data_IF_419123758370
#
_entry.id   IF_419123758370
#
_cell.length_a   1.000
_cell.length_b   1.000
_cell.length_c   1.000
_cell.angle_alpha   90.00
_cell.angle_beta   90.00
_cell.angle_gamma   90.00
#
_symmetry.space_group_name_H-M   'P 1'
#
loop_
_entity.id
_entity.type
_entity.pdbx_description
1 polymer ?
#
# COMPACT_ATOMS: atom_id res chain seq x y z
N UNK A 1 47.05 4.75 -42.03
CA UNK A 1 46.43 5.15 -41.76
C UNK A 1 44.92 4.53 -41.85
N UNK A 2 44.15 4.68 -41.12
CA UNK A 2 44.17 5.26 -39.87
C UNK A 2 43.12 4.18 -39.19
N UNK A 3 43.37 2.78 -39.10
CA UNK A 3 41.44 1.90 -38.48
C UNK A 3 42.05 2.23 -36.74
N UNK A 4 43.17 2.62 -36.44
CA UNK A 4 43.15 2.20 -34.83
C UNK A 4 42.58 3.54 -34.01
N UNK A 5 42.17 4.63 -34.65
CA UNK A 5 41.62 5.48 -34.13
C UNK A 5 39.51 5.09 -33.85
N UNK A 6 39.07 4.04 -34.74
CA UNK A 6 37.73 3.55 -34.93
C UNK A 6 38.20 2.94 -33.57
N UNK A 7 38.57 2.14 -33.49
CA UNK A 7 38.80 0.83 -32.21
C UNK A 7 39.14 1.19 -30.95
N UNK A 8 39.17 2.54 -30.74
CA UNK A 8 39.36 3.33 -29.67
C UNK A 8 37.62 4.26 -29.14
N UNK A 9 37.46 4.89 -30.65
CA UNK A 9 36.41 5.98 -30.44
C UNK A 9 34.98 4.87 -30.29
N UNK A 10 34.94 3.68 -31.10
CA UNK A 10 33.63 3.13 -30.96
C UNK A 10 33.12 2.59 -29.48
N UNK A 11 34.44 1.75 -28.88
CA UNK A 11 34.04 1.54 -27.57
C UNK A 11 33.69 3.05 -26.85
N UNK A 12 34.76 3.91 -26.79
CA UNK A 12 34.26 5.26 -25.71
C UNK A 12 33.08 5.90 -26.19
N UNK A 13 32.32 5.81 -26.97
CA UNK A 13 31.11 6.19 -27.31
C UNK A 13 30.25 5.50 -27.00
N UNK A 14 30.54 3.89 -26.84
CA UNK A 14 28.86 3.11 -26.65
C UNK A 14 29.21 2.75 -24.74
N UNK A 15 30.30 3.44 -24.42
CA UNK A 15 30.54 3.70 -22.95
C UNK A 15 29.48 5.09 -22.77
N UNK A 16 30.02 5.85 -23.15
CA UNK A 16 29.09 7.34 -22.43
C UNK A 16 27.53 7.24 -23.41
N UNK A 17 27.04 6.37 -23.97
CA UNK A 17 25.80 6.05 -24.50
C UNK A 17 25.15 5.15 -23.28
N UNK A 18 25.52 4.17 -22.97
CA UNK A 18 24.89 3.57 -21.68
C UNK A 18 25.35 4.24 -20.43
N UNK A 19 26.17 4.71 -20.20
CA UNK A 19 26.09 5.89 -19.13
C UNK A 19 25.00 6.68 -18.95
N UNK A 20 24.76 7.31 -20.34
CA UNK A 20 23.89 8.74 -20.60
C UNK A 20 22.40 7.71 -20.48
N UNK A 21 21.97 6.70 -21.00
CA UNK A 21 21.01 5.52 -20.45
C UNK A 21 20.69 5.27 -19.18
N UNK A 22 21.89 4.72 -18.45
CA UNK A 22 21.61 4.51 -17.44
C UNK A 22 20.92 5.25 -16.25
N UNK A 23 22.02 6.45 -16.56
CA UNK A 23 21.50 8.08 -16.25
C UNK A 23 20.08 8.29 -16.49
N UNK A 24 19.67 8.47 -17.73
CA UNK A 24 18.43 8.92 -17.60
C UNK A 24 17.18 7.80 -17.28
N UNK A 25 17.39 6.52 -17.13
CA UNK A 25 16.56 5.48 -16.75
C UNK A 25 15.92 5.97 -15.33
N UNK A 26 16.68 6.62 -14.71
CA UNK A 26 16.45 6.58 -13.21
C UNK A 26 16.56 5.44 -12.46
N UNK A 27 17.09 3.99 -12.83
CA UNK A 27 17.22 3.22 -12.49
C UNK A 27 18.27 3.05 -11.12
N UNK A 28 18.88 4.29 -10.74
CA UNK A 28 19.70 4.59 -9.78
C UNK A 28 19.69 5.29 -8.66
N UNK A 29 18.37 6.22 -9.07
CA UNK A 29 17.60 7.19 -8.55
C UNK A 29 16.86 6.59 -7.21
N UNK A 30 17.57 6.80 -6.01
CA UNK A 30 17.13 6.61 -4.72
C UNK A 30 15.46 6.89 -4.81
N UNK A 31 14.09 6.00 -4.85
CA UNK A 31 13.12 6.91 -4.87
C UNK A 31 12.65 6.05 -3.55
N UNK A 32 11.72 6.69 -2.43
CA UNK A 32 10.60 6.24 -1.90
C UNK A 32 10.05 5.64 -2.29
N UNK A 33 9.05 4.26 -2.18
CA UNK A 33 7.87 3.88 -2.52
C UNK A 33 7.39 2.69 -0.96
N UNK A 34 6.32 3.52 -1.27
CA UNK A 34 5.44 2.57 -0.44
C UNK A 34 4.75 1.40 -0.78
N UNK A 35 4.67 0.38 -0.37
CA UNK A 35 4.14 -0.67 -0.94
C UNK A 35 3.06 -1.49 -0.40
N UNK A 36 2.25 -1.35 -0.54
CA UNK A 36 0.60 -2.08 0.30
C UNK A 36 0.12 -3.12 -0.34
N UNK A 37 0.13 -4.40 0.69
CA UNK A 37 -0.36 -5.47 0.06
C UNK A 37 -1.53 -6.50 0.66
N UNK A 38 -2.13 -6.55 0.40
CA UNK A 38 -3.28 -7.37 1.01
C UNK A 38 -3.14 -8.85 1.41
N UNK A 39 -3.16 -9.33 2.62
CA UNK A 39 -2.08 -10.64 3.24
C UNK A 39 -3.60 -11.19 2.77
N UNK A 40 -4.89 -11.08 3.37
CA UNK A 40 -6.30 -11.55 3.56
C UNK A 40 -7.21 -10.90 3.15
N UNK A 41 -8.09 -11.20 2.78
CA UNK A 41 -9.41 -10.70 2.21
C UNK A 41 -10.10 -11.95 2.14
N UNK A 42 -10.73 -11.95 3.76
CA UNK A 42 -11.95 -12.92 4.14
C UNK A 42 -13.25 -12.85 4.73
N UNK A 43 -14.35 -13.28 4.22
CA UNK A 43 -15.55 -12.91 4.51
C UNK A 43 -15.69 -13.48 5.63
N UNK A 44 -16.19 -13.32 6.99
CA UNK A 44 -16.46 -14.47 8.23
C UNK A 44 -17.45 -14.19 7.74
N UNK A 45 -18.59 -13.25 7.70
CA UNK A 45 -19.97 -13.88 7.60
C UNK A 45 -20.92 -12.67 6.88
N UNK A 46 -21.76 -13.00 6.17
CA UNK A 46 -22.96 -12.92 5.51
C UNK A 46 -24.08 -13.04 5.64
N UNK A 47 -24.70 -11.92 6.34
CA UNK A 47 -26.68 -12.60 6.28
C UNK A 47 -27.36 -12.82 4.77
N UNK A 48 -27.02 -12.10 3.76
CA UNK A 48 -27.23 -12.64 2.59
C UNK A 48 -27.22 -13.54 1.58
N UNK A 49 -26.33 -14.17 1.84
CA UNK A 49 -25.76 -15.74 1.68
C UNK A 49 -27.01 -16.13 1.85
N UNK A 50 -27.65 -16.71 2.91
CA UNK A 50 -28.70 -17.15 3.23
C UNK A 50 -29.95 -16.91 2.92
N UNK A 51 -30.55 -16.88 1.38
CA UNK A 51 -31.85 -16.78 1.33
C UNK A 51 -32.88 -16.90 1.97
N UNK A 52 -33.59 -16.20 2.29
CA UNK A 52 -34.73 -16.11 3.07
C UNK A 52 -34.85 -16.29 4.77
N UNK A 53 -33.47 -15.67 5.11
CA UNK A 53 -33.07 -15.22 6.46
C UNK A 53 -32.85 -14.30 6.43
N UNK A 54 -32.89 -13.39 5.44
CA UNK A 54 -33.06 -12.02 5.89
C UNK A 54 -34.01 -11.05 6.81
N UNK A 55 -33.46 -10.31 7.62
CA UNK A 55 -34.65 -10.29 8.59
C UNK A 55 -35.00 -10.95 9.94
N UNK A 56 -34.24 -12.28 9.32
CA UNK A 56 -35.08 -13.26 11.08
C UNK A 56 -33.86 -13.59 11.69
N UNK A 57 -32.57 -13.46 10.99
CA UNK A 57 -31.24 -13.70 12.09
C UNK A 57 -30.65 -12.19 12.37
N UNK A 58 -30.16 -11.95 13.50
CA UNK A 58 -29.56 -10.85 13.85
C UNK A 58 -28.01 -11.12 14.42
N UNK A 59 -26.98 -10.77 13.93
CA UNK A 59 -26.02 -11.54 13.61
C UNK A 59 -24.69 -10.26 14.32
N UNK A 60 -24.18 -10.26 15.88
CA UNK A 60 -23.75 -9.68 16.79
C UNK A 60 -22.63 -9.78 17.11
N UNK A 61 -21.47 -8.41 16.68
CA UNK A 61 -20.19 -8.52 17.32
C UNK A 61 -19.78 -7.57 18.03
N UNK A 62 -19.52 -8.07 19.45
CA UNK A 62 -19.15 -6.91 20.32
C UNK A 62 -20.73 -6.62 21.10
N UNK A 63 -21.61 -7.17 20.49
CA UNK A 63 -22.93 -6.48 21.22
C UNK A 63 -23.59 -5.37 19.80
N UNK A 64 -22.94 -5.22 19.22
CA UNK A 64 -23.43 -4.44 18.00
C UNK A 64 -23.75 -5.06 16.72
N UNK A 65 -25.24 -4.72 16.38
CA UNK A 65 -25.73 -5.79 15.31
C UNK A 65 -24.28 -5.61 13.91
N UNK A 66 -24.23 -6.12 12.99
CA UNK A 66 -23.61 -6.50 12.03
C UNK A 66 -23.64 -7.65 10.77
N UNK A 67 -24.18 -6.96 9.60
CA UNK A 67 -25.15 -7.72 8.23
C UNK A 67 -24.01 -8.57 7.81
N UNK A 68 -22.23 -7.80 7.70
CA UNK A 68 -21.70 -8.43 7.04
C UNK A 68 -20.37 -8.40 7.80
N UNK A 69 -19.54 -9.35 8.01
CA UNK A 69 -18.19 -9.13 8.94
C UNK A 69 -17.14 -9.88 7.84
N UNK A 70 -15.97 -9.01 7.53
CA UNK A 70 -14.83 -9.83 6.81
C UNK A 70 -13.80 -9.04 7.34
N UNK A 71 -12.72 -9.86 7.29
CA UNK A 71 -11.22 -9.75 7.60
C UNK A 71 -10.61 -9.33 7.01
N UNK A 72 -9.70 -8.55 7.06
CA UNK A 72 -8.72 -7.73 6.23
C UNK A 72 -7.20 -7.42 6.67
N UNK A 73 -6.06 -8.41 6.30
CA UNK A 73 -4.54 -8.57 6.94
C UNK A 73 -4.40 -7.40 5.75
N UNK A 74 -3.55 -6.03 5.96
CA UNK A 74 -2.55 -5.30 5.25
C UNK A 74 -1.12 -4.95 5.57
N UNK A 75 -0.48 -5.27 4.73
CA UNK A 75 0.77 -4.93 5.10
C UNK A 75 1.69 -3.83 4.13
N UNK A 76 2.33 -3.10 4.94
CA UNK A 76 2.82 -1.69 4.46
C UNK A 76 3.99 -2.53 4.62
N UNK A 77 4.80 -2.33 3.41
CA UNK A 77 6.24 -2.43 3.23
C UNK A 77 6.90 -1.38 2.43
N UNK A 78 8.09 -0.81 2.67
CA UNK A 78 9.24 0.11 1.76
C UNK A 78 9.82 -0.80 0.73
N UNK A 79 9.16 -0.71 -0.05
CA UNK A 79 10.05 -1.03 -1.70
C UNK A 79 10.54 -0.32 -2.50
N UNK A 80 11.04 1.13 -1.92
CA UNK A 80 11.75 2.16 -2.33
C UNK A 80 13.48 1.61 -2.02
N UNK A 81 14.68 2.25 -2.49
CA UNK A 81 15.72 2.43 -2.11
C UNK A 81 16.37 3.37 -0.71
N UNK A 82 14.92 4.17 -0.80
CA UNK A 82 15.37 5.40 0.11
C UNK A 82 14.00 4.89 1.60
N UNK A 83 14.79 5.13 2.79
CA UNK A 83 13.76 5.33 3.86
C UNK A 83 13.02 6.25 3.57
N UNK A 84 11.81 6.02 4.34
CA UNK A 84 10.20 6.68 4.32
C UNK A 84 10.32 6.83 6.04
N UNK A 85 10.97 8.37 5.81
CA UNK A 85 10.84 8.90 7.76
C UNK A 85 8.91 9.08 8.40
N UNK A 86 9.49 9.44 8.98
CA UNK A 86 8.23 9.69 9.85
C UNK A 86 7.38 11.49 8.93
N UNK A 87 8.12 12.18 8.43
CA UNK A 87 8.46 13.20 8.11
C UNK A 87 7.64 13.12 6.65
N UNK A 88 7.54 12.04 5.88
CA UNK A 88 7.27 11.58 4.49
C UNK A 88 5.35 11.49 4.60
N UNK A 89 5.00 11.18 5.88
CA UNK A 89 3.25 10.81 5.71
C UNK A 89 2.97 11.92 6.55
N UNK A 90 1.72 12.25 6.09
CA UNK A 90 0.72 12.58 6.99
C UNK A 90 0.76 11.63 8.12
N UNK A 91 0.61 11.95 9.79
CA UNK A 91 -0.19 11.10 10.33
C UNK A 91 -1.53 11.34 10.73
N UNK A 92 -2.29 11.04 11.32
CA UNK A 92 -2.34 8.88 10.84
C UNK A 92 -2.06 8.62 9.07
N UNK A 93 -2.13 7.12 9.17
CA UNK A 93 -2.13 6.85 7.93
C UNK A 93 -3.47 6.51 7.37
N UNK A 94 -4.31 7.29 6.77
CA UNK A 94 -5.52 7.35 6.14
C UNK A 94 -6.02 6.05 5.48
N UNK A 95 -6.87 5.17 5.82
CA UNK A 95 -7.48 4.01 4.91
C UNK A 95 -8.90 4.26 4.38
N UNK A 96 -8.93 4.54 3.33
CA UNK A 96 -10.53 4.88 2.77
C UNK A 96 -11.33 3.78 1.84
N UNK A 97 -12.47 2.85 2.65
CA UNK A 97 -13.14 2.21 2.11
C UNK A 97 -14.23 3.22 0.94
N UNK A 98 -14.09 2.31 -0.04
CA UNK A 98 -15.18 2.90 -1.08
C UNK A 98 -16.54 2.44 -0.29
N UNK A 99 -16.95 1.57 -0.11
CA UNK A 99 -18.38 1.17 0.61
C UNK A 99 -18.47 1.85 2.04
N UNK A 100 -19.70 2.62 2.60
CA UNK A 100 -19.61 2.58 3.82
C UNK A 100 -19.37 1.65 4.78
N UNK A 101 -18.40 1.52 5.22
CA UNK A 101 -18.16 0.15 5.97
C UNK A 101 -17.65 0.85 7.56
N UNK A 102 -17.97 -0.14 8.48
CA UNK A 102 -17.82 0.29 10.47
C UNK A 102 -16.76 -0.65 10.06
N UNK A 103 -15.47 0.14 10.56
CA UNK A 103 -14.01 -0.49 11.04
C UNK A 103 -14.29 -0.52 12.31
N UNK A 104 -14.63 -2.16 12.86
CA UNK A 104 -15.05 -2.25 14.45
C UNK A 104 -13.58 -2.74 14.99
N UNK A 105 -12.50 -2.91 14.69
CA UNK A 105 -11.56 -3.65 15.52
C UNK A 105 -10.31 -3.89 14.34
N UNK A 106 -8.90 -2.79 15.12
CA UNK A 106 -7.94 -3.10 13.96
C UNK A 106 -6.57 -3.73 14.97
N UNK A 107 -6.20 -4.24 14.60
CA UNK A 107 -4.59 -5.08 15.67
C UNK A 107 -3.91 -4.93 14.64
N UNK A 108 -2.32 -4.73 15.07
CA UNK A 108 -1.40 -4.59 14.44
C UNK A 108 -0.37 -6.15 14.61
N UNK A 109 -0.61 -7.07 13.42
CA UNK A 109 0.12 -8.55 14.02
C UNK A 109 0.98 -8.48 14.05
N UNK A 110 2.13 -7.23 13.42
CA UNK A 110 3.67 -7.52 13.57
C UNK A 110 3.87 -6.47 12.75
N UNK A 111 5.06 -5.39 13.55
CA UNK A 111 5.84 -4.15 12.47
C UNK A 111 6.87 -4.29 13.25
N UNK A 112 8.18 -3.94 11.72
CA UNK A 112 9.58 -3.64 12.03
C UNK A 112 9.51 -2.69 11.01
N UNK A 113 10.30 -1.52 11.88
CA UNK A 113 10.99 -1.39 13.06
C UNK A 113 9.81 -1.37 14.06
N UNK A 114 9.86 -2.04 15.34
CA UNK A 114 8.63 -2.44 16.66
C UNK A 114 8.00 -1.03 16.85
N UNK A 115 8.64 0.21 16.47
CA UNK A 115 8.39 1.47 17.14
C UNK A 115 7.45 2.33 15.87
N UNK A 116 6.56 2.08 14.84
CA UNK A 116 5.91 2.57 14.22
C UNK A 116 4.44 2.87 15.01
N UNK A 117 4.30 4.21 14.98
CA UNK A 117 3.32 4.74 15.86
C UNK A 117 2.26 4.77 14.73
N UNK A 118 1.28 3.78 14.72
CA UNK A 118 -0.20 4.15 14.00
C UNK A 118 -1.31 4.17 14.98
N UNK A 119 -1.17 5.62 14.80
CA UNK A 119 -2.84 6.09 15.20
C UNK A 119 -3.52 5.90 14.39
N UNK A 120 -4.99 5.67 14.91
CA UNK A 120 -6.01 5.67 14.15
C UNK A 120 -7.11 6.78 14.51
N UNK A 121 -7.70 7.42 13.96
CA UNK A 121 -8.65 8.19 13.92
C UNK A 121 -9.70 7.68 13.43
N UNK A 122 -11.18 6.96 14.63
CA UNK A 122 -12.29 6.74 14.20
C UNK A 122 -12.90 7.83 13.64
N UNK A 123 -12.52 8.93 13.20
CA UNK A 123 -13.04 10.40 13.22
C UNK A 123 -13.64 9.83 11.38
N UNK A 124 -14.57 9.42 10.83
CA UNK A 124 -15.32 9.42 9.71
C UNK A 124 -15.15 11.04 9.16
N UNK A 125 -14.18 11.40 8.55
CA UNK A 125 -14.44 12.81 7.70
C UNK A 125 -14.41 12.26 6.47
N UNK A 126 -15.84 12.81 6.02
CA UNK A 126 -15.77 12.91 4.91
C UNK A 126 -14.75 12.99 3.93
N UNK A 127 -14.09 12.93 2.80
CA UNK A 127 -13.72 13.82 1.96
C UNK A 127 -14.16 12.89 0.61
N UNK A 128 -14.79 13.27 0.19
CA UNK A 128 -15.31 13.13 -1.34
C UNK A 128 -14.42 14.00 -2.13
N UNK A 129 -13.39 13.22 -2.77
CA UNK A 129 -12.37 13.81 -4.10
C UNK A 129 -13.14 13.28 -5.68
N UNK A 130 -14.36 14.21 -6.18
CA UNK A 130 -14.39 13.83 -7.31
C UNK A 130 -12.97 13.82 -7.76
N UNK A 131 -12.57 12.87 -9.23
CA UNK A 131 -11.70 13.23 -10.23
C UNK A 131 -12.97 13.19 -11.37
#
# INVERSE_FOLDING_TARGET
>A
MDNWFWVVIIPFAIGLILLFVEYRSGIFVPKKNLKVEILVDAPLFSVHVYKGYEGKIDVYFDGVPVDNLSIFALRFSNAGRMAIKSEDYEKPLNINFVHPTSIKQIDIASSNPSNLPITYLSTIKWVLFEI
#
